data_IF_180282435790
#
_entry.id   IF_180282435790
#
_cell.length_a   1.000
_cell.length_b   1.000
_cell.length_c   1.000
_cell.angle_alpha   90.00
_cell.angle_beta   90.00
_cell.angle_gamma   90.00
#
_symmetry.space_group_name_H-M   'P 1'
#
loop_
_entity.id
_entity.type
_entity.pdbx_description
1 polymer ?
#
# COMPACT_ATOMS: atom_id res chain seq x y z
N UNK A 1 -0.03 25.58 6.70
CA UNK A 1 1.02 25.99 5.79
C UNK A 1 0.74 24.76 4.68
N UNK A 2 0.59 25.38 3.25
CA UNK A 2 0.25 24.47 2.28
C UNK A 2 1.52 23.97 1.63
N UNK A 3 1.59 22.53 1.03
CA UNK A 3 1.95 21.78 0.16
C UNK A 3 2.80 22.35 -0.77
N UNK A 4 1.71 22.68 -1.17
CA UNK A 4 1.92 23.44 -2.92
C UNK A 4 2.27 24.58 -3.42
N UNK A 5 2.65 25.25 -2.55
CA UNK A 5 3.62 26.53 -2.81
C UNK A 5 5.39 25.95 -2.73
N UNK A 6 5.62 25.15 -1.96
CA UNK A 6 6.75 24.33 -1.94
C UNK A 6 6.89 23.31 -3.17
N UNK A 7 5.92 22.94 -3.99
CA UNK A 7 6.20 22.53 -4.57
C UNK A 7 5.84 22.78 -5.99
N UNK A 8 5.66 24.22 -5.95
CA UNK A 8 5.21 25.20 -6.98
C UNK A 8 6.78 25.76 -7.27
N UNK A 9 7.55 25.73 -6.16
CA UNK A 9 8.89 26.55 -5.97
C UNK A 9 9.79 25.55 -6.83
N UNK A 10 9.87 24.34 -6.25
CA UNK A 10 10.58 23.05 -6.90
C UNK A 10 10.50 22.91 -8.44
N UNK A 11 8.98 23.04 -8.66
CA UNK A 11 8.85 22.86 -10.27
C UNK A 11 9.39 23.78 -10.64
N UNK A 12 9.09 25.12 -10.73
CA UNK A 12 9.57 26.08 -11.36
C UNK A 12 10.98 26.62 -10.80
N UNK A 13 11.81 26.13 -10.05
CA UNK A 13 13.25 25.88 -10.00
C UNK A 13 14.03 24.98 -10.76
N UNK A 14 13.17 23.70 -11.04
CA UNK A 14 13.44 22.76 -12.13
C UNK A 14 13.26 23.42 -13.68
N UNK A 15 12.11 23.95 -13.99
CA UNK A 15 12.69 24.17 -15.36
C UNK A 15 13.39 25.59 -15.56
N UNK A 16 13.60 26.28 -14.89
CA UNK A 16 14.51 27.89 -15.01
C UNK A 16 15.60 27.08 -14.84
N UNK A 17 16.35 25.82 -14.19
CA UNK A 17 17.41 25.42 -14.03
C UNK A 17 17.53 24.81 -15.39
N UNK A 18 16.71 24.00 -16.05
CA UNK A 18 16.66 23.74 -17.32
C UNK A 18 16.88 24.40 -18.07
N UNK A 19 16.41 25.38 -18.42
CA UNK A 19 16.25 26.45 -19.25
C UNK A 19 17.76 26.57 -19.34
N UNK A 20 18.21 27.31 -18.33
CA UNK A 20 19.39 27.94 -17.63
C UNK A 20 20.81 27.01 -17.99
N UNK A 21 20.39 25.81 -17.92
CA UNK A 21 21.43 24.54 -18.81
C UNK A 21 21.65 24.47 -19.96
N UNK A 22 20.12 24.68 -20.99
CA UNK A 22 20.26 24.71 -22.00
C UNK A 22 21.06 25.92 -22.86
N UNK A 23 20.96 26.86 -21.92
CA UNK A 23 21.84 28.22 -22.87
C UNK A 23 23.13 28.04 -22.65
N UNK A 24 23.63 27.19 -21.04
CA UNK A 24 24.97 26.86 -21.00
C UNK A 24 25.32 26.32 -21.65
N UNK A 25 24.63 24.85 -22.37
CA UNK A 25 25.33 24.09 -23.31
C UNK A 25 25.60 24.63 -24.81
N UNK A 26 24.68 25.92 -24.82
CA UNK A 26 25.38 26.65 -26.57
C UNK A 26 26.12 27.49 -26.57
N UNK A 27 26.95 27.69 -25.18
CA UNK A 27 27.79 28.63 -24.72
C UNK A 27 29.06 27.67 -24.67
N UNK A 28 29.36 26.96 -23.95
CA UNK A 28 30.35 26.29 -23.11
C UNK A 28 29.88 25.15 -22.61
N UNK A 29 29.57 24.03 -23.23
CA UNK A 29 29.49 22.24 -22.89
C UNK A 29 30.45 22.06 -21.54
N UNK A 30 30.30 21.32 -21.20
CA UNK A 30 31.06 21.18 -19.38
C UNK A 30 31.79 21.92 -19.04
N UNK A 31 31.42 23.43 -18.92
CA UNK A 31 31.82 24.33 -18.10
C UNK A 31 31.26 24.34 -16.47
N UNK A 32 32.07 24.52 -15.55
CA UNK A 32 31.69 24.81 -14.02
C UNK A 32 29.36 25.14 -14.00
N UNK A 33 29.37 26.22 -14.66
CA UNK A 33 27.98 26.82 -14.75
C UNK A 33 27.38 25.72 -15.42
N UNK A 34 27.52 24.89 -16.78
CA UNK A 34 26.86 24.10 -16.99
C UNK A 34 26.63 22.45 -16.37
N UNK A 35 27.05 22.00 -15.43
CA UNK A 35 27.34 20.96 -14.09
C UNK A 35 26.35 21.63 -13.62
N UNK A 36 26.64 23.19 -12.88
CA UNK A 36 25.85 23.67 -11.88
C UNK A 36 24.13 23.68 -12.27
N UNK A 37 23.75 23.67 -13.48
CA UNK A 37 22.36 24.25 -13.53
C UNK A 37 22.04 23.05 -14.09
N UNK A 38 22.74 22.04 -14.21
CA UNK A 38 22.10 20.04 -14.65
C UNK A 38 21.90 19.68 -13.38
N UNK A 39 23.20 19.86 -12.55
CA UNK A 39 23.22 19.14 -10.98
C UNK A 39 21.59 20.03 -10.23
N UNK A 40 21.71 21.06 -10.21
CA UNK A 40 20.54 21.71 -9.69
C UNK A 40 19.09 21.34 -10.58
N UNK A 41 19.11 20.82 -11.58
CA UNK A 41 18.15 20.30 -12.27
C UNK A 41 17.15 18.77 -11.82
N UNK A 42 18.33 18.32 -11.41
CA UNK A 42 18.07 17.07 -10.89
C UNK A 42 17.91 17.18 -9.45
N UNK A 43 18.33 18.14 -8.63
CA UNK A 43 17.94 17.83 -7.53
C UNK A 43 16.84 18.72 -7.32
N UNK A 44 16.07 20.05 -7.89
CA UNK A 44 14.97 20.18 -7.77
C UNK A 44 14.05 19.63 -8.62
N UNK A 45 14.32 18.87 -9.30
CA UNK A 45 13.41 17.46 -9.31
C UNK A 45 13.11 16.17 -8.35
N UNK A 46 14.25 16.29 -7.83
CA UNK A 46 14.48 14.92 -6.71
C UNK A 46 13.21 15.92 -5.54
N UNK A 47 13.66 17.48 -5.31
CA UNK A 47 12.45 17.88 -4.27
C UNK A 47 11.37 18.35 -4.50
N UNK A 48 10.99 17.93 -6.27
CA UNK A 48 9.61 18.23 -6.43
C UNK A 48 8.74 16.92 -6.05
N UNK A 49 9.50 15.79 -6.55
CA UNK A 49 8.63 14.62 -6.35
C UNK A 49 8.84 14.03 -5.17
N UNK A 50 9.79 14.37 -3.85
CA UNK A 50 9.71 14.11 -2.50
C UNK A 50 8.89 14.96 -2.13
N UNK A 51 8.21 16.22 -2.50
CA UNK A 51 7.20 16.86 -1.82
C UNK A 51 5.63 16.19 -2.16
N UNK A 52 5.54 16.33 -3.49
CA UNK A 52 4.34 15.02 -3.84
C UNK A 52 4.44 14.32 -5.66
N UNK A 53 3.96 13.78 -5.35
CA UNK A 53 4.33 13.17 -6.47
C UNK A 53 3.47 13.57 -7.92
N UNK A 54 2.71 14.64 -7.90
CA UNK A 54 2.28 15.24 -9.02
C UNK A 54 3.19 16.04 -9.02
N UNK A 55 5.04 15.89 -9.09
CA UNK A 55 5.90 16.33 -9.30
C UNK A 55 6.50 15.48 -10.30
N UNK A 56 6.18 14.31 -10.57
CA UNK A 56 6.62 13.27 -11.68
C UNK A 56 5.77 13.81 -13.01
N UNK A 57 5.14 14.58 -12.95
CA UNK A 57 4.74 15.43 -14.48
C UNK A 57 5.72 15.72 -14.62
N UNK A 58 6.26 17.39 -14.30
CA UNK A 58 6.98 17.60 -14.25
C UNK A 58 8.55 17.40 -14.64
N UNK A 59 9.02 16.20 -14.19
CA UNK A 59 10.42 15.40 -14.25
C UNK A 59 10.21 14.65 -15.72
N UNK A 60 8.86 13.88 -15.74
CA UNK A 60 8.72 13.06 -16.66
C UNK A 60 8.87 13.84 -18.18
N UNK A 61 7.83 15.36 -17.47
CA UNK A 61 8.26 16.43 -18.91
C UNK A 61 10.05 17.23 -19.09
N UNK A 62 10.58 17.45 -18.44
CA UNK A 62 12.17 17.81 -18.39
C UNK A 62 12.58 16.48 -19.32
N UNK A 63 12.00 15.17 -18.72
CA UNK A 63 13.22 13.97 -19.16
C UNK A 63 12.76 13.82 -20.80
N UNK A 64 11.82 14.03 -21.31
CA UNK A 64 11.40 13.94 -22.52
C UNK A 64 12.13 15.46 -23.29
N UNK A 65 12.13 16.05 -23.18
CA UNK A 65 12.87 17.51 -23.35
C UNK A 65 14.57 16.84 -23.29
N UNK A 66 15.06 16.67 -22.40
CA UNK A 66 16.53 16.20 -22.25
C UNK A 66 16.49 14.77 -22.90
N UNK A 67 15.71 14.07 -23.69
CA UNK A 67 15.42 12.68 -24.60
C UNK A 67 16.00 13.71 -26.00
N UNK A 68 15.04 14.43 -25.95
CA UNK A 68 15.09 15.20 -27.70
C UNK A 68 15.91 15.86 -27.68
N UNK A 69 16.67 17.01 -26.72
CA UNK A 69 17.90 17.74 -26.70
C UNK A 69 19.20 16.74 -27.01
N UNK A 70 19.24 15.60 -26.43
CA UNK A 70 19.86 14.06 -26.79
C UNK A 70 20.10 14.06 -28.11
N UNK A 71 19.14 13.59 -28.92
CA UNK A 71 18.68 13.06 -29.72
C UNK A 71 19.39 14.49 -31.01
N UNK A 72 19.19 15.13 -30.54
CA UNK A 72 19.85 16.54 -31.89
C UNK A 72 21.26 16.35 -31.41
N UNK A 73 21.69 15.95 -30.64
CA UNK A 73 23.25 15.84 -30.23
C UNK A 73 23.98 14.53 -30.61
N UNK A 74 23.32 13.46 -30.87
CA UNK A 74 23.73 12.18 -31.44
C UNK A 74 23.90 12.75 -33.28
N UNK A 75 22.94 13.35 -33.55
CA UNK A 75 22.63 13.88 -35.17
C UNK A 75 24.16 14.70 -35.65
N UNK A 76 24.79 15.56 -34.53
CA UNK A 76 25.85 16.29 -34.89
C UNK A 76 26.74 15.83 -35.05
N UNK A 77 27.19 15.70 -36.68
CA UNK A 77 28.62 15.32 -36.84
C UNK A 77 29.45 16.18 -36.50
N UNK A 78 29.75 17.39 -36.38
CA UNK A 78 30.46 18.07 -35.32
C UNK A 78 31.34 17.82 -34.36
N UNK A 79 30.63 16.51 -33.28
CA UNK A 79 31.20 16.03 -32.44
C UNK A 79 31.63 14.82 -32.41
N UNK A 80 32.67 14.41 -31.41
CA UNK A 80 33.37 13.00 -31.27
C UNK A 80 32.38 12.06 -30.70
N UNK A 81 32.33 11.47 -30.85
CA UNK A 81 31.54 9.71 -30.21
C UNK A 81 31.80 9.44 -29.38
N UNK A 82 32.87 10.00 -28.30
CA UNK A 82 33.66 10.37 -27.32
C UNK A 82 32.96 11.69 -26.11
N UNK A 83 32.76 12.50 -27.14
CA UNK A 83 32.20 13.50 -26.52
C UNK A 83 30.35 13.28 -26.32
N UNK A 84 29.99 12.64 -27.02
CA UNK A 84 28.36 12.33 -27.22
C UNK A 84 28.32 11.24 -25.99
N UNK A 85 28.85 10.73 -25.82
CA UNK A 85 28.94 9.56 -24.32
C UNK A 85 29.11 10.26 -23.30
N UNK A 86 30.21 11.06 -23.09
CA UNK A 86 30.16 12.02 -21.87
C UNK A 86 29.17 12.58 -21.90
N UNK A 87 28.71 13.56 -22.94
CA UNK A 87 27.70 14.06 -22.75
C UNK A 87 25.75 12.88 -22.27
N UNK A 88 26.20 11.98 -22.61
CA UNK A 88 25.21 10.84 -22.17
C UNK A 88 25.16 10.33 -20.62
N UNK A 89 26.50 10.47 -20.35
CA UNK A 89 26.99 9.67 -18.75
C UNK A 89 26.55 11.13 -17.69
N UNK A 90 27.08 12.27 -18.30
CA UNK A 90 26.35 13.24 -17.63
C UNK A 90 25.08 13.58 -16.84
N UNK A 91 24.35 13.65 -18.52
CA UNK A 91 22.72 13.69 -17.97
C UNK A 91 22.21 12.04 -17.17
N UNK A 92 22.71 11.38 -17.33
CA UNK A 92 22.19 10.42 -17.03
C UNK A 92 22.60 9.90 -15.50
N UNK A 93 23.95 10.63 -14.90
CA UNK A 93 24.07 10.74 -13.49
C UNK A 93 23.77 11.76 -13.21
N UNK A 94 23.31 13.31 -13.64
CA UNK A 94 22.32 14.15 -12.70
C UNK A 94 21.06 14.85 -13.07
N UNK A 95 20.21 13.58 -13.97
CA UNK A 95 18.80 13.38 -14.02
C UNK A 95 18.30 12.18 -14.24
N UNK A 96 19.26 11.38 -13.65
CA UNK A 96 18.45 10.00 -13.14
C UNK A 96 19.20 9.41 -12.03
N UNK A 97 20.36 9.21 -11.73
CA UNK A 97 20.85 9.13 -10.41
C UNK A 97 21.25 9.85 -9.60
N UNK A 98 21.15 10.72 -9.06
CA UNK A 98 21.35 11.96 -8.45
C UNK A 98 19.60 11.63 -7.98
N UNK A 99 18.41 12.23 -9.00
CA UNK A 99 16.93 12.59 -8.83
C UNK A 99 16.82 10.77 -7.58
N UNK A 100 17.23 9.87 -8.03
CA UNK A 100 16.87 8.27 -7.35
C UNK A 100 17.80 8.39 -6.37
N UNK A 101 18.55 8.61 -6.12
CA UNK A 101 19.31 8.78 -4.87
C UNK A 101 18.75 9.89 -3.64
N UNK A 102 18.39 10.52 -4.14
CA UNK A 102 17.99 11.95 -3.32
C UNK A 102 16.59 11.75 -2.71
N UNK A 103 15.85 11.05 -3.75
CA UNK A 103 14.28 10.54 -3.48
C UNK A 103 14.98 9.24 -2.16
N UNK A 104 15.57 8.18 -2.70
CA UNK A 104 15.91 6.90 -1.41
C UNK A 104 16.47 7.64 0.04
N UNK A 105 16.93 8.99 -0.27
CA UNK A 105 17.78 9.23 0.92
C UNK A 105 17.01 10.15 1.92
N UNK A 106 15.75 10.63 1.20
CA UNK A 106 14.57 11.73 1.74
C UNK A 106 14.09 10.25 2.57
N UNK A 107 13.39 9.15 1.84
CA UNK A 107 12.57 8.43 2.85
C UNK A 107 13.56 7.48 4.25
N UNK A 108 14.77 7.35 3.72
CA UNK A 108 15.59 6.95 4.54
C UNK A 108 15.88 7.75 5.83
N UNK A 109 16.03 9.50 5.51
CA UNK A 109 15.50 10.37 6.88
C UNK A 109 14.43 10.19 7.10
N UNK A 110 13.67 10.20 5.95
CA UNK A 110 11.74 9.82 7.20
C UNK A 110 12.01 8.44 8.06
N UNK A 111 12.55 7.21 7.72
CA UNK A 111 12.30 6.14 8.31
C UNK A 111 12.62 6.17 9.56
N UNK A 112 14.02 6.87 9.43
CA UNK A 112 15.22 6.94 10.77
C UNK A 112 14.18 7.99 11.47
N UNK A 113 13.69 8.85 11.01
CA UNK A 113 13.17 10.24 12.29
C UNK A 113 11.63 9.14 13.02
N UNK A 114 11.05 9.04 11.87
CA UNK A 114 10.25 8.11 12.59
C UNK A 114 10.42 6.36 12.80
N UNK A 115 11.01 6.93 13.78
CA UNK A 115 11.00 5.00 14.61
C UNK A 115 10.54 4.27 15.42
N UNK A 116 9.59 5.40 15.86
CA UNK A 116 7.97 5.11 17.15
C UNK A 116 6.84 5.08 15.99
N UNK A 117 6.13 4.08 17.15
CA UNK A 117 4.49 3.95 16.35
C UNK A 117 4.14 4.72 16.98
N UNK A 118 2.46 4.84 16.02
CA UNK A 118 1.60 6.01 15.79
C UNK A 118 0.19 5.76 15.66
N UNK A 119 -0.73 6.33 15.40
CA UNK A 119 -1.84 5.93 15.66
C UNK A 119 -2.33 5.28 14.40
N UNK A 120 -1.69 5.75 13.19
CA UNK A 120 -2.19 5.33 11.54
C UNK A 120 -0.81 4.18 11.20
N UNK A 121 -0.09 3.63 12.14
CA UNK A 121 0.82 2.22 11.48
C UNK A 121 -0.18 0.88 11.11
N UNK A 122 -1.01 1.02 12.17
CA UNK A 122 -2.01 0.10 11.75
C UNK A 122 -2.10 -0.49 10.06
N UNK A 123 -2.12 0.53 9.32
CA UNK A 123 -2.32 0.58 7.50
C UNK A 123 -0.90 -0.75 7.24
N UNK A 124 0.07 -0.49 8.05
CA UNK A 124 1.23 -1.40 7.46
C UNK A 124 0.83 -3.12 7.97
N UNK A 125 2.06 -3.54 7.43
CA UNK A 125 2.29 -5.14 7.75
C UNK A 125 2.45 -4.85 9.11
N UNK A 126 1.91 -6.16 10.20
CA UNK A 126 2.97 -6.73 11.70
C UNK A 126 3.97 -6.95 11.53
N UNK A 127 4.73 -7.17 10.14
CA UNK A 127 6.50 -7.15 10.26
C UNK A 127 6.73 -5.76 10.47
N UNK A 128 6.20 -4.85 10.02
CA UNK A 128 6.90 -3.04 9.47
C UNK A 128 6.36 -2.46 10.86
N UNK A 129 5.02 -2.61 11.59
CA UNK A 129 4.76 -2.13 12.88
C UNK A 129 6.13 -2.95 14.18
N UNK A 130 6.11 -4.40 14.01
CA UNK A 130 6.87 -5.01 14.87
C UNK A 130 8.50 -4.29 14.69
N UNK A 131 8.32 -3.57 13.90
CA UNK A 131 10.10 -2.58 13.46
C UNK A 131 10.06 -1.27 13.96
N UNK A 132 9.01 -0.54 14.82
CA UNK A 132 8.72 0.45 15.35
C UNK A 132 8.83 0.31 16.50
N UNK A 133 9.55 1.24 17.72
CA UNK A 133 9.97 1.57 18.53
C UNK A 133 8.41 1.93 19.31
N UNK A 134 8.18 1.16 20.48
CA UNK A 134 6.54 0.86 21.13
C UNK A 134 5.61 0.30 20.25
N UNK A 135 4.34 0.65 20.50
CA UNK A 135 3.25 -0.13 20.17
C UNK A 135 3.25 -1.44 19.72
N UNK A 136 2.99 -2.13 18.65
CA UNK A 136 2.96 -3.67 18.28
C UNK A 136 4.59 -4.50 18.52
N UNK A 137 5.53 -3.74 18.44
CA UNK A 137 7.01 -3.51 18.84
C UNK A 137 6.98 -4.38 20.65
N UNK A 138 6.75 -3.50 21.31
CA UNK A 138 6.57 -3.65 22.67
C UNK A 138 6.04 -5.45 22.90
N UNK A 139 4.48 -5.25 22.43
CA UNK A 139 3.95 -6.70 22.68
C UNK A 139 4.32 -7.77 21.76
N UNK A 140 4.79 -7.66 20.95
CA UNK A 140 5.84 -8.78 20.28
C UNK A 140 7.03 -9.01 20.30
N UNK A 141 7.88 -8.01 21.02
CA UNK A 141 9.18 -8.32 21.83
C UNK A 141 9.41 -9.81 22.62
N UNK A 142 10.09 -10.26 21.74
CA UNK A 142 10.38 -11.66 22.93
C UNK A 142 9.46 -12.63 22.88
N UNK A 143 8.56 -12.71 21.78
CA UNK A 143 7.36 -14.12 21.87
C UNK A 143 7.93 -14.85 21.29
N UNK A 144 7.59 -16.54 21.24
CA UNK A 144 8.29 -17.20 20.84
C UNK A 144 8.26 -17.17 19.02
N UNK A 145 9.31 -17.99 18.35
CA UNK A 145 9.43 -17.83 16.88
C UNK A 145 8.80 -18.86 16.54
N UNK A 146 8.83 -20.34 17.03
CA UNK A 146 8.02 -20.96 16.33
C UNK A 146 7.30 -21.11 16.43
N UNK A 147 5.52 -21.74 15.62
CA UNK A 147 4.14 -21.43 16.78
C UNK A 147 4.33 -22.99 17.16
N UNK A 148 3.90 -23.72 17.80
CA UNK A 148 3.54 -24.78 18.51
C UNK A 148 2.49 -25.53 18.95
N UNK A 149 2.23 -26.73 18.89
CA UNK A 149 0.81 -27.26 19.96
C UNK A 149 0.73 -27.37 21.02
N UNK A 150 -0.31 -26.38 21.29
CA UNK A 150 -0.49 -25.93 22.81
C UNK A 150 -0.28 -24.14 23.10
N UNK A 151 0.06 -23.91 21.76
CA UNK A 151 0.48 -22.56 21.70
C UNK A 151 -0.72 -21.37 21.63
N UNK A 152 -0.45 -20.36 21.94
CA UNK A 152 -1.68 -19.22 22.23
C UNK A 152 -1.58 -18.77 21.23
N UNK A 153 -2.13 -17.60 20.31
CA UNK A 153 -1.80 -17.09 19.10
C UNK A 153 -2.65 -15.62 18.98
N UNK A 154 -2.44 -14.51 18.37
CA UNK A 154 -3.66 -14.30 17.59
C UNK A 154 -3.47 -13.93 15.88
N UNK A 155 -4.57 -14.41 15.58
CA UNK A 155 -4.43 -14.39 13.62
C UNK A 155 -5.07 -13.28 12.81
N UNK A 156 -4.28 -12.33 12.53
CA UNK A 156 -4.66 -11.34 11.42
C UNK A 156 -4.82 -11.88 10.18
N UNK A 157 -5.52 -10.65 9.43
CA UNK A 157 -5.65 -11.23 8.03
C UNK A 157 -5.00 -10.48 7.32
N UNK A 158 -4.41 -10.89 5.92
CA UNK A 158 -3.14 -10.28 5.94
C UNK A 158 -3.73 -9.17 4.71
N UNK A 159 -4.78 -9.64 4.39
CA UNK A 159 -5.61 -8.69 2.97
C UNK A 159 -5.48 -6.94 4.00
N UNK A 160 -6.50 -7.27 5.03
CA UNK A 160 -6.68 -6.02 6.22
C UNK A 160 -7.77 -5.16 5.45
N UNK A 161 -8.76 -5.18 3.97
CA UNK A 161 -8.90 -4.05 3.76
C UNK A 161 -10.61 -4.39 3.77
N UNK A 162 -11.81 -4.15 4.23
CA UNK A 162 -11.21 -1.95 4.54
C UNK A 162 -10.48 -1.55 5.69
N UNK A 163 -10.18 -2.38 6.69
CA UNK A 163 -9.46 -1.98 7.67
C UNK A 163 -8.95 -3.32 8.11
N UNK A 164 -7.46 -3.36 9.13
CA UNK A 164 -6.71 -4.56 9.50
C UNK A 164 -7.76 -5.61 10.59
N UNK A 165 -8.10 -6.68 10.45
CA UNK A 165 -8.45 -7.31 11.58
C UNK A 165 -8.03 -8.59 12.15
N UNK A 166 -8.42 -8.77 12.79
CA UNK A 166 -8.06 -10.16 14.13
C UNK A 166 -9.30 -10.88 13.93
N UNK A 167 -9.41 -12.34 13.98
CA UNK A 167 -9.77 -13.15 13.78
C UNK A 167 -10.81 -13.20 15.28
N UNK A 168 -12.02 -13.22 15.60
CA UNK A 168 -12.60 -13.05 16.55
C UNK A 168 -13.94 -13.79 17.30
N UNK A 169 -14.19 -14.04 18.42
CA UNK A 169 -15.12 -14.70 18.81
C UNK A 169 -15.58 -14.51 19.99
N UNK A 170 -16.90 -14.17 20.03
CA UNK A 170 -17.57 -13.54 21.26
C UNK A 170 -18.88 -14.93 21.73
N UNK A 171 -19.06 -14.84 22.64
CA UNK A 171 -20.90 -15.31 23.57
C UNK A 171 -21.60 -15.60 22.64
N UNK A 172 -21.65 -14.61 21.72
CA UNK A 172 -23.35 -14.84 21.03
C UNK A 172 -23.29 -15.66 19.88
N UNK A 173 -24.37 -16.15 19.63
CA UNK A 173 -24.42 -17.05 18.44
C UNK A 173 -25.27 -16.52 17.33
N UNK A 174 -24.65 -16.86 15.89
CA UNK A 174 -25.78 -16.47 14.96
C UNK A 174 -27.17 -16.93 15.17
N UNK A 175 -28.13 -15.55 14.44
CA UNK A 175 -29.65 -15.54 14.64
C UNK A 175 -29.84 -16.80 13.74
N UNK A 176 -31.05 -17.66 14.04
CA UNK A 176 -31.42 -18.68 13.69
C UNK A 176 -31.66 -18.89 12.34
N UNK A 177 -32.88 -17.97 11.95
CA UNK A 177 -32.77 -17.31 10.76
C UNK A 177 -31.86 -15.97 9.83
N UNK A 178 -31.20 -15.59 8.93
CA UNK A 178 -31.00 -14.50 8.45
C UNK A 178 -32.02 -13.63 7.86
N UNK A 179 -31.70 -12.62 7.43
CA UNK A 179 -32.88 -11.44 7.02
C UNK A 179 -33.35 -11.91 5.79
N UNK A 180 -32.69 -12.50 5.03
CA UNK A 180 -33.30 -13.13 3.62
C UNK A 180 -33.85 -14.28 3.85
N UNK A 181 -34.17 -14.87 5.53
CA UNK A 181 -35.15 -15.92 5.46
C UNK A 181 -34.58 -17.36 5.59
N UNK A 182 -33.58 -17.14 4.92
CA UNK A 182 -32.33 -18.55 4.64
C UNK A 182 -32.01 -19.35 6.71
N UNK A 183 -31.64 -20.52 7.09
CA UNK A 183 -31.18 -21.16 8.43
C UNK A 183 -29.80 -20.75 8.45
N UNK A 184 -29.65 -20.61 9.79
CA UNK A 184 -28.32 -20.52 10.94
C UNK A 184 -28.56 -21.73 11.55
N UNK A 185 -26.72 -22.07 11.37
CA UNK A 185 -26.41 -23.01 12.28
C UNK A 185 -26.68 -23.17 13.99
N UNK A 186 -27.05 -21.35 13.89
CA UNK A 186 -26.93 -20.81 15.18
C UNK A 186 -25.83 -21.13 16.72
N UNK A 187 -25.24 -21.72 16.10
CA UNK A 187 -23.63 -21.56 16.32
C UNK A 187 -22.74 -20.04 16.95
N UNK A 188 -21.89 -20.35 17.67
CA UNK A 188 -21.03 -19.35 18.52
C UNK A 188 -20.73 -18.56 17.14
N UNK A 189 -20.80 -16.84 17.16
CA UNK A 189 -19.98 -16.22 15.87
C UNK A 189 -18.90 -15.93 15.72
N UNK A 190 -18.19 -16.54 14.77
CA UNK A 190 -16.62 -15.82 14.34
C UNK A 190 -16.77 -14.88 13.33
N UNK A 191 -15.94 -14.28 13.50
CA UNK A 191 -15.65 -12.55 12.60
C UNK A 191 -14.54 -12.03 12.54
N UNK A 192 -14.09 -11.25 11.95
CA UNK A 192 -12.85 -10.19 11.88
C UNK A 192 -13.02 -8.78 12.70
N UNK A 193 -12.27 -8.61 13.83
CA UNK A 193 -12.57 -7.36 14.77
C UNK A 193 -11.53 -6.73 14.46
N UNK A 194 -11.35 -5.16 14.26
CA UNK A 194 -10.45 -4.37 14.11
C UNK A 194 -10.24 -3.92 14.84
N UNK A 195 -9.93 -4.26 16.25
CA UNK A 195 -9.10 -3.99 17.25
C UNK A 195 -8.87 -5.31 18.00
N UNK A 196 -7.85 -4.34 18.66
CA UNK A 196 -7.08 -6.20 20.06
C UNK A 196 -8.20 -6.18 20.52
N UNK A 197 -8.26 -7.55 21.08
CA UNK A 197 -8.89 -7.65 22.15
C UNK A 197 -8.95 -9.22 22.68
N UNK A 198 -9.12 -9.87 23.99
CA UNK A 198 -8.57 -10.97 24.67
C UNK A 198 -9.78 -11.90 23.39
N UNK A 199 -10.76 -11.80 23.16
CA UNK A 199 -11.37 -12.79 22.49
C UNK A 199 -11.01 -12.74 20.85
N UNK A 200 -9.75 -12.46 20.85
CA UNK A 200 -8.66 -12.44 19.44
C UNK A 200 -7.74 -13.58 19.50
N UNK A 201 -7.52 -13.85 20.82
CA UNK A 201 -6.44 -15.48 21.32
C UNK A 201 -7.24 -16.31 21.10
N UNK A 202 -6.42 -17.18 20.07
CA UNK A 202 -6.88 -18.87 19.76
C UNK A 202 -5.49 -19.54 20.47
N UNK A 203 -6.15 -20.86 20.99
CA UNK A 203 -4.97 -22.09 21.01
C UNK A 203 -5.09 -22.92 19.93
N UNK A 204 -3.59 -23.21 19.41
CA UNK A 204 -3.63 -24.08 18.35
C UNK A 204 -3.59 -25.32 18.76
N UNK A 205 -4.38 -26.45 18.91
CA UNK A 205 -4.42 -27.63 20.11
C UNK A 205 -4.13 -29.27 18.42
N UNK A 206 -3.50 -29.83 19.09
CA UNK A 206 -3.16 -31.31 18.10
C UNK A 206 -4.68 -32.32 18.50
N UNK A 207 -4.85 -32.49 17.28
CA UNK A 207 -6.17 -33.66 17.56
C UNK A 207 -5.67 -34.66 18.05
N UNK A 208 -4.83 -35.46 18.17
CA UNK A 208 -4.65 -36.59 18.87
C UNK A 208 -4.42 -36.21 20.66
N UNK A 209 -4.32 -34.80 21.04
CA UNK A 209 -4.39 -34.95 22.30
C UNK A 209 -5.12 -34.08 23.29
N UNK A 210 -5.34 -34.15 24.05
CA UNK A 210 -6.77 -33.84 24.92
C UNK A 210 -5.96 -32.38 25.85
N UNK A 211 -4.46 -32.53 26.07
CA UNK A 211 -3.91 -31.15 26.22
C UNK A 211 -4.15 -29.85 25.40
N UNK A 212 -3.95 -28.77 26.39
CA UNK A 212 -4.24 -27.41 25.77
C UNK A 212 -2.78 -26.64 26.28
N UNK A 213 -1.97 -27.55 26.44
CA UNK A 213 -0.89 -26.66 27.14
C UNK A 213 0.38 -27.24 26.01
N UNK A 214 1.26 -26.39 26.02
CA UNK A 214 2.62 -26.77 25.21
C UNK A 214 2.93 -28.03 25.65
N UNK A 215 3.94 -29.05 24.74
CA UNK A 215 4.85 -29.78 25.22
C UNK A 215 6.21 -29.57 25.86
N UNK A 216 6.99 -30.24 26.54
CA UNK A 216 7.82 -29.33 26.71
C UNK A 216 9.31 -30.75 26.28
N UNK A 217 9.87 -30.88 24.99
CA UNK A 217 10.10 -29.72 24.53
C UNK A 217 8.92 -29.40 23.60
N UNK A 218 9.00 -28.66 23.22
CA UNK A 218 7.54 -27.56 22.32
C UNK A 218 7.67 -28.75 20.92
N UNK A 219 6.57 -28.55 20.45
CA UNK A 219 6.61 -29.99 18.94
C UNK A 219 5.94 -28.63 17.85
N UNK A 220 6.88 -28.06 17.04
CA UNK A 220 6.80 -26.91 16.02
C UNK A 220 5.60 -27.76 15.31
N UNK A 221 4.88 -26.52 14.60
CA UNK A 221 3.53 -26.89 13.09
C UNK A 221 4.37 -26.56 12.14
N UNK A 222 4.59 -27.31 11.25
CA UNK A 222 4.90 -27.81 10.04
C UNK A 222 3.65 -27.60 8.62
N UNK A 223 4.54 -27.21 7.27
CA UNK A 223 3.39 -27.10 6.26
C UNK A 223 2.21 -28.15 6.48
N UNK A 224 1.61 -28.60 5.75
CA UNK A 224 0.79 -29.60 5.80
C UNK A 224 0.11 -30.47 7.03
N UNK A 225 0.40 -30.04 7.83
CA UNK A 225 -0.15 -30.47 9.23
C UNK A 225 -1.68 -30.19 9.78
N UNK A 226 -1.77 -30.94 10.49
CA UNK A 226 -3.73 -31.07 10.76
C UNK A 226 -3.51 -29.95 12.39
N UNK A 227 -4.32 -29.26 12.19
CA UNK A 227 -4.69 -28.47 14.05
C UNK A 227 -6.42 -28.43 14.03
N UNK A 228 -6.32 -28.45 15.67
CA UNK A 228 -7.99 -27.62 15.63
C UNK A 228 -7.43 -26.48 16.52
N UNK A 229 -7.76 -25.06 15.85
CA UNK A 229 -7.92 -23.67 16.50
C UNK A 229 -8.84 -23.81 17.69
N UNK A 230 -8.68 -23.55 18.94
CA UNK A 230 -9.89 -22.88 19.99
C UNK A 230 -10.02 -21.77 20.52
N UNK A 231 -11.00 -21.29 20.49
CA UNK A 231 -11.01 -19.86 21.11
C UNK A 231 -10.61 -19.80 22.57
N UNK A 232 -9.90 -18.93 22.82
CA UNK A 232 -9.46 -18.93 24.42
C UNK A 232 -9.84 -18.69 25.35
N UNK A 233 -11.25 -17.90 25.10
CA UNK A 233 -11.88 -17.30 25.96
C UNK A 233 -13.04 -18.49 26.36
N UNK A 234 -13.90 -18.84 25.08
CA UNK A 234 -14.79 -19.93 25.14
C UNK A 234 -14.57 -20.98 25.12
N UNK A 235 -13.70 -21.99 24.89
CA UNK A 235 -13.19 -23.06 24.54
C UNK A 235 -13.83 -23.90 23.51
N UNK A 236 -14.34 -22.70 22.70
CA UNK A 236 -15.01 -23.76 21.71
C UNK A 236 -14.02 -23.71 20.24
N UNK A 237 -13.95 -25.16 19.70
CA UNK A 237 -13.87 -24.85 18.42
C UNK A 237 -14.06 -24.09 17.10
N UNK A 238 -13.09 -23.90 16.47
CA UNK A 238 -13.20 -23.41 15.48
C UNK A 238 -13.97 -24.17 14.08
N UNK A 239 -15.12 -23.93 13.21
CA UNK A 239 -15.52 -25.59 12.35
C UNK A 239 -15.97 -24.52 11.45
N UNK A 240 -16.15 -25.62 10.23
CA UNK A 240 -16.93 -24.59 9.32
C UNK A 240 -17.54 -26.15 8.39
N UNK A 241 -18.58 -26.10 8.41
CA UNK A 241 -19.83 -26.89 7.52
C UNK A 241 -20.97 -26.24 7.06
N UNK A 242 -21.50 -27.52 6.30
CA UNK A 242 -22.44 -26.93 4.80
C UNK A 242 -24.15 -26.19 5.16
N UNK A 243 -23.60 -24.73 5.82
CA UNK A 243 -24.99 -24.02 5.65
C UNK A 243 -24.15 -22.95 5.09
N UNK A 244 -25.40 -22.14 4.73
CA UNK A 244 -24.16 -20.50 3.68
C UNK A 244 -23.95 -19.75 4.71
N UNK A 245 -22.89 -18.77 4.37
CA UNK A 245 -22.19 -17.87 5.15
C UNK A 245 -23.92 -16.52 5.06
N UNK A 246 -23.54 -15.99 6.13
CA UNK A 246 -24.62 -14.92 6.34
C UNK A 246 -25.02 -14.18 5.66
N UNK A 247 -23.82 -13.01 4.52
CA UNK A 247 -24.02 -12.08 3.68
C UNK A 247 -23.62 -12.74 2.60
N UNK A 248 -22.89 -13.65 2.55
CA UNK A 248 -21.91 -14.33 1.57
C UNK A 248 -22.47 -15.90 0.90
N UNK A 249 -23.80 -16.15 0.33
CA UNK A 249 -24.40 -17.27 0.18
C UNK A 249 -23.78 -18.63 -0.54
N UNK A 250 -22.35 -18.09 -1.27
CA UNK A 250 -21.94 -19.09 -2.01
C UNK A 250 -20.57 -19.68 -1.20
N UNK A 251 -20.36 -19.09 0.10
CA UNK A 251 -19.49 -19.41 0.86
C UNK A 251 -20.03 -19.88 2.21
N UNK A 252 -19.57 -21.28 3.02
CA UNK A 252 -19.74 -22.00 4.12
C UNK A 252 -19.50 -20.91 5.07
N UNK A 253 -20.35 -21.01 6.23
CA UNK A 253 -20.22 -20.38 7.69
C UNK A 253 -19.38 -21.16 8.43
N UNK A 254 -18.39 -20.32 8.89
CA UNK A 254 -17.39 -20.24 9.76
C UNK A 254 -17.85 -19.83 11.18
N UNK A 255 -17.77 -20.84 12.30
CA UNK A 255 -18.67 -20.61 13.65
C UNK A 255 -17.65 -21.10 14.89
N UNK A 256 -17.92 -21.14 15.72
CA UNK A 256 -17.56 -21.89 16.87
C UNK A 256 -18.17 -23.16 17.62
N UNK A 257 -18.02 -23.99 17.27
CA UNK A 257 -18.68 -25.52 17.54
C UNK A 257 -19.43 -25.55 18.74
N UNK A 258 -21.02 -25.19 18.71
CA UNK A 258 -21.67 -25.55 20.12
C UNK A 258 -22.32 -26.73 19.72
N UNK A 259 -21.90 -28.19 20.89
CA UNK A 259 -22.63 -29.21 21.24
C UNK A 259 -24.39 -28.64 21.67
N UNK A 260 -25.10 -29.04 20.67
CA UNK A 260 -26.81 -28.72 21.50
C UNK A 260 -26.83 -30.53 21.30
N UNK A 261 -25.98 -31.28 21.48
CA UNK A 261 -26.68 -32.55 21.66
C UNK A 261 -27.61 -33.35 20.45
N UNK A 262 -27.22 -32.61 18.65
CA UNK A 262 -27.38 -33.00 17.38
C UNK A 262 -26.83 -34.17 16.97
N UNK A 263 -27.21 -34.73 16.51
CA UNK A 263 -26.15 -35.83 15.43
C UNK A 263 -25.49 -35.37 14.40
N UNK A 264 -24.97 -34.14 14.63
CA UNK A 264 -23.80 -33.43 13.66
C UNK A 264 -22.55 -33.18 14.53
N UNK A 265 -21.40 -34.60 14.17
CA UNK A 265 -20.36 -34.23 14.76
C UNK A 265 -19.59 -32.82 14.07
N UNK A 266 -19.38 -32.48 15.00
CA UNK A 266 -18.07 -31.35 14.84
C UNK A 266 -16.63 -31.24 13.27
N UNK A 267 -16.97 -30.80 13.16
CA UNK A 267 -15.94 -30.39 11.50
C UNK A 267 -14.49 -29.19 11.77
N UNK A 268 -14.34 -29.76 12.95
CA UNK A 268 -13.04 -29.13 13.32
C UNK A 268 -11.21 -28.82 13.33
N UNK A 269 -11.07 -29.90 12.29
CA UNK A 269 -9.87 -30.21 11.45
C UNK A 269 -9.54 -29.05 10.06
N UNK A 270 -8.41 -28.31 10.62
CA UNK A 270 -7.87 -27.52 9.60
C UNK A 270 -6.31 -27.64 9.68
N UNK A 271 -6.06 -28.16 7.97
CA UNK A 271 -5.01 -28.18 7.75
C UNK A 271 -3.66 -26.59 7.37
N UNK A 272 -2.88 -26.68 7.98
CA UNK A 272 -2.11 -25.47 7.87
C UNK A 272 -0.95 -25.62 6.58
N UNK A 273 -1.47 -24.52 5.56
CA UNK A 273 -0.84 -24.40 4.45
C UNK A 273 0.02 -23.12 4.28
N UNK A 274 1.26 -22.92 4.50
CA UNK A 274 2.64 -21.94 4.55
C UNK A 274 2.87 -21.78 3.28
N UNK A 275 2.06 -20.36 2.72
CA UNK A 275 2.19 -19.93 1.46
C UNK A 275 3.80 -19.22 0.67
N UNK A 276 4.38 -18.55 1.97
CA UNK A 276 5.66 -17.95 1.66
C UNK A 276 6.49 -18.98 2.08
N UNK A 277 6.75 -20.34 1.76
CA UNK A 277 7.82 -21.21 2.26
C UNK A 277 8.61 -21.40 1.32
N UNK A 278 10.08 -21.54 1.78
CA UNK A 278 10.93 -22.07 0.21
C UNK A 278 11.16 -23.63 0.77
N UNK A 279 10.75 -24.31 1.91
CA UNK A 279 11.20 -26.04 1.71
C UNK A 279 9.37 -25.99 2.17
N UNK A 280 8.68 -27.37 1.94
CA UNK A 280 7.64 -28.22 2.63
C UNK A 280 8.21 -28.86 4.18
N UNK A 281 9.58 -28.56 4.55
CA UNK A 281 10.06 -28.34 5.93
C UNK A 281 9.91 -27.60 6.54
N UNK A 282 9.59 -26.17 6.31
CA UNK A 282 9.18 -25.31 6.83
C UNK A 282 8.39 -25.30 8.12
N UNK A 283 8.92 -24.84 8.78
CA UNK A 283 8.03 -24.17 10.24
C UNK A 283 7.10 -23.05 10.17
N UNK A 284 6.09 -23.13 10.92
CA UNK A 284 4.88 -21.76 11.08
C UNK A 284 5.66 -20.97 12.00
N UNK A 285 5.97 -19.95 11.30
CA UNK A 285 6.97 -18.67 12.36
C UNK A 285 5.85 -17.30 12.60
N UNK A 286 6.32 -16.87 13.71
CA UNK A 286 5.04 -15.70 13.93
C UNK A 286 5.89 -14.84 13.11
N UNK A 287 4.73 -13.96 12.68
CA UNK A 287 5.05 -12.06 12.11
C UNK A 287 5.60 -12.77 10.61
N UNK A 288 6.68 -13.89 10.39
CA UNK A 288 7.21 -14.13 8.90
C UNK A 288 5.77 -14.87 8.06
N UNK A 289 5.49 -16.25 8.91
CA UNK A 289 4.73 -16.92 8.16
C UNK A 289 3.49 -16.35 7.67
N UNK A 290 2.92 -16.42 6.06
CA UNK A 290 1.20 -16.34 5.90
C UNK A 290 1.15 -17.81 5.49
N UNK A 291 0.01 -17.92 6.00
CA UNK A 291 -0.36 -19.27 5.86
C UNK A 291 -2.23 -19.32 6.01
N UNK A 292 -2.76 -19.88 4.84
CA UNK A 292 -3.91 -20.40 4.82
C UNK A 292 -4.57 -21.32 5.75
N UNK A 293 -5.41 -21.53 6.51
CA UNK A 293 -6.49 -23.11 6.85
C UNK A 293 -6.85 -23.33 5.98
N UNK A 294 -7.00 -24.67 5.82
CA UNK A 294 -7.89 -25.60 4.74
C UNK A 294 -8.72 -26.40 5.65
N UNK A 295 -9.81 -26.45 5.81
CA UNK A 295 -11.02 -27.43 6.56
C UNK A 295 -10.93 -28.48 5.68
N UNK A 296 -10.51 -29.49 6.71
CA UNK A 296 -10.11 -31.18 6.16
C UNK A 296 -11.31 -32.21 5.66
N UNK A 297 -12.60 -31.67 6.07
CA UNK A 297 -13.78 -31.97 5.76
C UNK A 297 -14.40 -31.51 4.35
N UNK A 298 -14.18 -30.43 4.33
CA UNK A 298 -15.00 -29.85 3.53
C UNK A 298 -14.37 -28.70 1.82
N UNK A 299 -12.77 -29.01 2.17
CA UNK A 299 -11.61 -28.19 1.51
C UNK A 299 -11.51 -27.05 1.60
N UNK A 300 -13.01 -26.47 2.38
CA UNK A 300 -13.31 -25.00 2.12
C UNK A 300 -11.59 -23.86 2.73
N UNK A 301 -11.24 -23.22 2.18
CA UNK A 301 -10.40 -22.08 2.97
C UNK A 301 -11.14 -21.01 3.91
N UNK A 302 -10.27 -20.53 5.19
CA UNK A 302 -10.71 -20.04 6.02
C UNK A 302 -10.34 -18.51 5.38
N UNK A 303 -11.53 -17.83 5.00
CA UNK A 303 -11.14 -16.18 4.23
C UNK A 303 -11.88 -15.32 4.50
N UNK A 304 -11.30 -13.89 4.62
CA UNK A 304 -12.07 -12.90 5.13
C UNK A 304 -13.16 -12.22 3.89
N UNK A 305 -14.50 -12.33 3.93
CA UNK A 305 -15.30 -11.97 2.92
C UNK A 305 -15.05 -10.48 2.81
N UNK A 306 -14.89 -9.34 3.63
CA UNK A 306 -14.47 -8.26 3.85
C UNK A 306 -16.31 -7.19 3.70
N UNK A 307 -16.81 -7.83 3.63
CA UNK A 307 -18.58 -7.55 3.79
C UNK A 307 -18.93 -7.27 5.60
N UNK A 308 -19.18 -6.01 6.01
CA UNK A 308 -19.46 -5.91 7.43
C UNK A 308 -20.87 -6.77 7.52
N UNK A 309 -20.99 -7.13 8.59
CA UNK A 309 -22.41 -8.31 9.46
C UNK A 309 -23.14 -6.95 9.63
N UNK A 310 -24.50 -7.63 10.06
CA UNK A 310 -25.77 -6.49 10.73
C UNK A 310 -25.49 -6.09 11.76
N UNK A 311 -26.22 -5.56 12.13
CA UNK A 311 -26.28 -5.01 14.08
C UNK A 311 -25.80 -6.38 14.96
N UNK A 312 -26.66 -7.60 14.68
CA UNK A 312 -26.44 -8.69 15.52
C UNK A 312 -24.98 -9.04 15.44
N UNK A 313 -23.88 -8.86 14.06
CA UNK A 313 -22.60 -8.86 14.35
C UNK A 313 -21.90 -8.03 14.63
N UNK A 314 -22.25 -6.84 15.24
CA UNK A 314 -21.60 -5.64 15.81
C UNK A 314 -21.33 -4.77 15.18
N UNK A 315 -21.48 -5.42 13.42
CA UNK A 315 -20.65 -4.51 12.22
C UNK A 315 -18.99 -5.03 11.95
N UNK A 316 -18.71 -5.94 12.51
CA UNK A 316 -17.71 -6.86 12.73
C UNK A 316 -17.86 -7.37 11.24
N UNK A 317 -16.32 -7.54 10.96
CA UNK A 317 -16.70 -8.47 9.14
C UNK A 317 -16.84 -9.82 9.33
N UNK A 318 -17.22 -10.23 8.08
CA UNK A 318 -17.67 -11.70 7.49
C UNK A 318 -16.34 -12.56 7.70
N UNK A 319 -16.20 -13.84 8.03
CA UNK A 319 -15.17 -14.81 7.43
C UNK A 319 -15.95 -15.69 7.39
N UNK A 320 -15.48 -16.23 6.32
CA UNK A 320 -16.50 -17.66 5.70
C UNK A 320 -14.98 -18.59 4.82
N UNK A 321 -15.64 -19.68 4.79
CA UNK A 321 -15.24 -20.60 4.03
C UNK A 321 -15.42 -21.13 3.20
N UNK A 322 -14.50 -20.67 2.05
CA UNK A 322 -14.29 -20.88 0.53
C UNK A 322 -13.57 -22.13 -0.16
N UNK A 323 -14.39 -22.85 -0.89
CA UNK A 323 -13.77 -23.76 -1.98
C UNK A 323 -12.71 -22.91 -2.81
N UNK A 324 -11.46 -23.56 -3.06
CA UNK A 324 -10.07 -23.02 -3.66
C UNK A 324 -11.43 -22.68 -5.25
N UNK A 325 -11.55 -20.99 -5.38
CA UNK A 325 -11.14 -20.67 -6.73
C UNK A 325 -9.99 -20.55 -7.08
N UNK A 326 -9.66 -20.29 -8.50
CA UNK A 326 -8.13 -20.49 -9.06
C UNK A 326 -7.28 -19.33 -9.10
N UNK A 327 -8.10 -18.16 -8.13
CA UNK A 327 -7.24 -17.18 -7.91
C UNK A 327 -6.03 -17.07 -6.67
N UNK A 328 -5.11 -16.46 -6.60
CA UNK A 328 -4.41 -16.11 -5.48
C UNK A 328 -5.15 -14.80 -4.81
N UNK A 329 -5.55 -15.07 -3.31
CA UNK A 329 -5.91 -13.85 -3.04
C UNK A 329 -5.57 -13.79 -1.44
N UNK A 330 -5.15 -12.56 -1.46
CA UNK A 330 -4.50 -12.60 0.02
C UNK A 330 -5.77 -12.16 1.35
N UNK A 331 -6.98 -12.20 1.03
CA UNK A 331 -8.20 -12.46 1.78
C UNK A 331 -7.95 -13.42 2.57
N UNK A 332 -7.25 -14.96 2.36
CA UNK A 332 -7.10 -16.28 2.06
C UNK A 332 -6.09 -16.07 3.15
N UNK A 333 -5.15 -15.20 3.32
CA UNK A 333 -3.89 -15.36 4.11
C UNK A 333 -4.10 -14.93 5.46
N UNK A 334 -3.55 -15.64 6.72
CA UNK A 334 -3.36 -15.39 8.07
C UNK A 334 -2.22 -15.06 8.61
N UNK A 335 -1.77 -14.38 9.41
CA UNK A 335 -0.24 -14.25 9.99
C UNK A 335 -0.54 -14.36 11.11
N UNK A 336 0.17 -14.59 12.48
CA UNK A 336 0.31 -14.70 13.57
C UNK A 336 1.00 -13.03 14.00
N UNK A 337 -0.02 -13.06 14.49
CA UNK A 337 0.85 -11.38 14.83
C UNK A 337 1.42 -11.51 16.55
N UNK A 338 0.56 -12.03 17.29
CA UNK A 338 1.33 -12.18 19.01
C UNK A 338 0.82 -14.02 19.10
N UNK A 339 2.03 -14.14 20.14
CA UNK A 339 2.41 -15.23 20.27
C UNK A 339 2.63 -15.89 21.93
N UNK A 340 2.34 -16.72 22.13
CA UNK A 340 2.32 -17.33 23.47
C UNK A 340 2.21 -18.60 23.69
N UNK A 341 3.29 -19.34 24.47
CA UNK A 341 3.43 -20.65 24.64
C UNK A 341 2.54 -20.77 25.83
N UNK A 342 1.16 -21.37 25.89
CA UNK A 342 0.46 -21.92 26.95
C UNK A 342 1.05 -22.26 28.38
N UNK A 343 1.04 -22.08 29.40
CA UNK A 343 1.25 -22.79 30.34
C UNK A 343 0.21 -23.74 31.50
N UNK A 344 -1.04 -22.94 31.38
CA UNK A 344 -2.15 -23.12 32.20
C UNK A 344 -2.89 -23.87 31.74
N UNK A 345 -3.02 -24.83 32.57
CA UNK A 345 -4.29 -25.95 31.99
C UNK A 345 -5.54 -25.50 32.25
N UNK A 346 -5.33 -25.26 33.38
CA UNK A 346 -6.97 -24.74 34.14
C UNK A 346 -7.89 -23.39 32.83
N UNK A 347 -8.65 -23.09 32.69
CA UNK A 347 -9.86 -21.66 32.17
C UNK A 347 -9.38 -20.51 32.74
N UNK A 348 -9.58 -20.64 34.28
CA UNK A 348 -9.25 -19.29 34.88
C UNK A 348 -7.90 -18.98 34.98
N UNK A 349 -7.10 -19.73 35.11
CA UNK A 349 -5.83 -19.27 35.22
C UNK A 349 -5.25 -19.00 33.62
N UNK A 350 -5.98 -19.74 32.46
CA UNK A 350 -5.43 -19.41 31.12
C UNK A 350 -6.08 -17.89 31.14
N UNK A 351 -7.29 -17.44 31.12
CA UNK A 351 -8.44 -16.10 31.26
C UNK A 351 -7.40 -15.29 31.91
N UNK A 352 -6.83 -15.63 33.06
CA UNK A 352 -5.51 -14.39 33.73
C UNK A 352 -3.87 -14.18 32.97
N UNK A 353 -3.62 -15.37 32.30
CA UNK A 353 -2.54 -15.64 31.76
C UNK A 353 -2.86 -14.58 30.30
N UNK A 354 -4.13 -14.79 29.33
CA UNK A 354 -4.58 -13.98 28.25
C UNK A 354 -4.40 -12.35 28.77
N UNK A 355 -4.84 -12.28 30.15
CA UNK A 355 -4.56 -10.82 30.72
C UNK A 355 -3.56 -10.07 31.26
N UNK A 356 -2.25 -10.89 31.42
CA UNK A 356 -1.17 -10.50 31.56
C UNK A 356 -0.25 -10.20 29.84
N UNK A 357 0.18 -8.83 30.82
CA UNK A 357 0.94 -8.67 29.23
C UNK A 357 2.25 -9.86 28.85
N UNK A 358 2.81 -9.33 27.44
CA UNK A 358 4.61 -10.31 27.05
C UNK A 358 5.10 -9.00 27.75
N UNK A 359 6.45 -10.03 27.90
CA UNK A 359 7.32 -9.44 28.17
C UNK A 359 8.74 -10.42 28.54
N UNK A 360 9.56 -10.17 27.30
CA UNK A 360 10.46 -10.91 27.08
C UNK A 360 11.07 -10.15 25.78
N UNK A 361 12.80 -10.12 25.64
CA UNK A 361 13.29 -9.33 24.84
C UNK A 361 14.25 -10.12 23.63
N UNK A 362 13.54 -9.96 22.56
CA UNK A 362 14.15 -10.20 21.12
C UNK A 362 13.50 -9.10 20.13
N UNK A 363 14.54 -8.39 19.56
CA UNK A 363 14.41 -7.31 18.59
C UNK A 363 14.01 -7.96 16.91
N UNK A 364 13.08 -8.11 16.22
CA UNK A 364 13.34 -8.11 14.43
C UNK A 364 13.71 -7.17 13.93
N UNK A 365 14.92 -6.75 13.29
CA UNK A 365 15.39 -5.97 12.72
C UNK A 365 14.91 -6.03 11.10
N UNK A 366 13.99 -5.12 10.30
CA UNK A 366 13.41 -5.18 8.85
C UNK A 366 14.39 -4.31 8.15
N UNK A 367 15.03 -4.98 7.17
CA UNK A 367 15.88 -3.92 6.24
C UNK A 367 15.12 -2.58 5.91
N UNK A 368 16.08 -1.82 5.15
CA UNK A 368 15.63 -0.56 4.92
C UNK A 368 14.36 -0.92 3.54
N UNK A 369 14.90 -1.50 2.41
CA UNK A 369 14.25 -1.70 1.10
C UNK A 369 12.96 -2.21 0.98
N UNK A 370 13.30 -3.50 2.70
CA UNK A 370 11.65 -4.03 2.87
C UNK A 370 10.71 -3.06 3.09
N UNK A 371 11.26 -2.06 4.01
CA UNK A 371 10.28 -0.93 4.78
C UNK A 371 10.03 0.46 3.54
N UNK A 372 10.78 0.76 2.95
CA UNK A 372 10.49 1.57 1.53
C UNK A 372 9.46 1.34 0.76
N UNK A 373 9.58 -0.16 0.03
CA UNK A 373 8.57 -0.68 -1.22
C UNK A 373 7.61 -0.82 -0.61
N UNK A 374 7.33 -1.38 0.85
CA UNK A 374 6.33 -1.83 1.71
C UNK A 374 5.19 -0.11 1.58
N UNK A 375 5.97 0.97 1.91
CA UNK A 375 5.36 2.22 2.41
C UNK A 375 4.99 2.93 0.89
N UNK A 376 6.13 2.73 -0.29
CA UNK A 376 5.61 2.91 -1.69
C UNK A 376 4.07 2.44 -2.38
N UNK A 377 4.98 1.15 -1.91
CA UNK A 377 3.10 0.34 -2.29
C UNK A 377 2.03 1.04 -1.37
N UNK A 378 1.95 1.20 -0.79
CA UNK A 378 0.54 1.70 0.49
C UNK A 378 0.52 3.00 0.29
N UNK A 379 1.23 4.11 -0.33
CA UNK A 379 1.24 5.28 -0.95
C UNK A 379 0.38 4.87 -2.17
N UNK A 380 0.35 4.33 -2.91
CA UNK A 380 0.11 3.99 -4.17
C UNK A 380 -1.31 3.71 -4.41
N UNK A 381 -1.63 2.55 -3.45
CA UNK A 381 -2.73 1.37 -3.72
C UNK A 381 -3.85 1.62 -2.13
N UNK A 382 -3.30 2.84 -1.52
CA UNK A 382 -4.07 2.97 -0.15
C UNK A 382 -4.74 4.32 -1.26
N UNK A 383 -6.49 3.49 -1.70
CA UNK A 383 -7.28 4.35 -2.30
C UNK A 383 -7.96 4.74 -0.84
N UNK A 384 -8.15 6.05 -0.59
CA UNK A 384 -8.73 7.08 0.45
C UNK A 384 -10.42 6.64 0.01
N UNK A 385 -11.27 6.04 0.45
CA UNK A 385 -12.26 5.51 0.22
C UNK A 385 -13.28 6.66 1.19
N UNK A 386 -12.51 8.13 0.80
CA UNK A 386 -13.21 9.36 1.75
C UNK A 386 -14.58 9.93 0.63
N UNK A 387 -15.86 9.67 0.68
CA UNK A 387 -16.77 10.11 0.21
C UNK A 387 -16.60 11.54 -0.24
N UNK A 388 -17.06 11.65 -1.94
CA UNK A 388 -16.52 13.10 -2.40
C UNK A 388 -16.83 14.36 -1.81
N UNK A 389 -15.81 15.13 -1.45
CA UNK A 389 -16.35 16.31 -0.40
C UNK A 389 -16.59 17.07 -0.83
N UNK A 390 -17.28 17.94 -0.31
CA UNK A 390 -18.82 19.16 -0.71
C UNK A 390 -18.00 19.92 -2.02
N UNK A 391 -16.68 20.43 -1.50
CA UNK A 391 -15.54 20.95 -2.14
C UNK A 391 -14.81 20.55 -3.19
N UNK A 392 -14.85 19.32 -3.41
CA UNK A 392 -14.40 18.22 -4.95
C UNK A 392 -15.04 19.47 -6.28
N UNK A 393 -13.46 19.59 -6.93
CA UNK A 393 -14.13 19.81 -8.17
C UNK A 393 -13.62 18.86 -9.30
N UNK A 394 -13.78 18.65 -10.69
CA UNK A 394 -13.60 17.79 -11.78
C UNK A 394 -12.73 18.82 -12.60
N UNK A 395 -11.65 17.75 -12.93
CA UNK A 395 -10.65 18.58 -13.75
C UNK A 395 -10.85 19.66 -15.05
N UNK A 396 -11.88 19.20 -15.04
CA UNK A 396 -12.74 20.34 -16.43
C UNK A 396 -12.96 21.89 -16.16
N UNK A 397 -13.57 21.88 -14.54
CA UNK A 397 -13.86 23.23 -14.03
C UNK A 397 -13.36 23.41 -13.58
N UNK A 398 -12.20 23.41 -13.39
CA UNK A 398 -10.75 23.91 -13.25
C UNK A 398 -10.11 24.69 -14.44
N UNK A 399 -10.76 24.75 -15.75
CA UNK A 399 -10.52 25.35 -16.66
C UNK A 399 -11.54 26.56 -16.88
N UNK A 400 -12.75 26.61 -16.93
CA UNK A 400 -13.57 27.65 -16.37
C UNK A 400 -13.69 28.18 -15.39
N UNK A 401 -13.13 27.68 -14.31
CA UNK A 401 -12.92 28.13 -12.65
C UNK A 401 -14.75 27.82 -12.13
N UNK A 402 -15.48 27.54 -12.63
CA UNK A 402 -16.61 27.50 -11.82
C UNK A 402 -17.00 27.11 -10.48
N UNK A 403 -15.81 26.54 -10.10
CA UNK A 403 -15.70 26.09 -8.52
C UNK A 403 -14.96 26.77 -7.62
N UNK A 404 -14.95 27.34 -6.74
CA UNK A 404 -14.32 28.16 -5.05
C UNK A 404 -13.76 26.28 -4.27
N UNK A 405 -12.61 26.72 -3.70
CA UNK A 405 -12.48 26.18 -2.45
C UNK A 405 -12.34 27.16 -1.18
N UNK A 406 -13.03 26.53 -0.42
CA UNK A 406 -13.35 27.43 0.89
C UNK A 406 -12.21 27.04 2.05
N UNK A 407 -10.68 27.49 2.27
CA UNK A 407 -10.19 27.34 3.42
C UNK A 407 -10.90 27.89 5.00
N UNK A 408 -10.98 28.42 5.04
CA UNK A 408 -11.14 28.90 5.97
C UNK A 408 -12.77 29.95 6.35
N UNK A 409 -13.60 29.60 7.32
CA UNK A 409 -14.80 29.76 8.03
C UNK A 409 -15.06 30.35 9.27
N UNK A 410 -15.16 31.68 9.64
CA UNK A 410 -15.07 32.19 10.76
C UNK A 410 -16.79 31.71 11.31
N UNK A 411 -16.69 31.09 12.45
CA UNK A 411 -17.97 30.90 12.69
C UNK A 411 -18.89 32.20 13.63
N UNK A 412 -18.07 32.97 14.30
CA UNK A 412 -19.38 34.07 14.57
C UNK A 412 -19.46 35.69 13.70
N UNK A 413 -18.43 36.20 13.01
CA UNK A 413 -17.98 37.34 12.19
C UNK A 413 -18.22 36.65 10.60
N UNK A 414 -18.55 35.57 10.42
CA UNK A 414 -18.92 35.40 8.66
C UNK A 414 -17.58 35.13 7.82
N UNK A 415 -16.57 35.79 7.97
CA UNK A 415 -15.20 36.12 7.31
C UNK A 415 -14.92 35.05 7.27
N UNK A 416 -14.16 34.70 5.46
CA UNK A 416 -14.24 34.10 4.90
C UNK A 416 -13.01 33.91 3.80
N UNK A 417 -12.11 32.77 3.81
CA UNK A 417 -10.63 32.59 2.89
C UNK A 417 -11.29 31.71 1.70
N UNK A 418 -11.45 32.30 0.54
CA UNK A 418 -11.78 31.20 -0.68
C UNK A 418 -10.44 31.22 -1.15
N UNK A 419 -9.92 30.29 -2.21
CA UNK A 419 -9.25 29.75 -3.39
C UNK A 419 -9.92 30.10 -4.40
N UNK A 420 -9.77 31.32 -4.98
CA UNK A 420 -10.05 31.28 -6.48
C UNK A 420 -8.87 31.71 -7.33
N UNK A 421 -8.58 31.70 -8.50
CA UNK A 421 -7.89 32.25 -9.70
C UNK A 421 -8.14 33.74 -9.94
N UNK A 422 -6.90 34.54 -10.05
CA UNK A 422 -7.19 35.65 -11.01
C UNK A 422 -7.48 35.65 -12.29
N UNK A 423 -9.25 35.32 -12.27
CA UNK A 423 -10.04 35.71 -13.48
C UNK A 423 -9.15 35.96 -14.75
N UNK A 424 -8.52 37.27 -14.94
CA UNK A 424 -8.37 37.60 -16.03
C UNK A 424 -6.90 36.80 -16.29
N UNK A 425 -5.80 36.58 -15.20
CA UNK A 425 -4.81 35.87 -15.41
C UNK A 425 -5.54 34.22 -16.13
N UNK A 426 -6.30 33.70 -15.65
CA UNK A 426 -6.73 32.86 -15.61
C UNK A 426 -7.09 32.26 -17.17
N UNK A 427 -8.33 33.29 -17.61
CA UNK A 427 -9.07 33.25 -18.76
C UNK A 427 -8.17 33.61 -19.86
N UNK A 428 -6.64 34.40 -19.83
CA UNK A 428 -5.90 34.78 -20.74
C UNK A 428 -4.50 34.21 -20.89
N UNK A 429 -4.27 33.16 -19.77
CA UNK A 429 -3.61 31.91 -19.90
C UNK A 429 -4.41 30.54 -20.77
N UNK A 430 -6.01 30.27 -20.37
CA UNK A 430 -6.37 29.59 -21.39
C UNK A 430 -6.37 29.90 -22.87
N UNK A 431 -6.50 31.27 -22.64
CA UNK A 431 -6.61 31.61 -24.20
C UNK A 431 -5.56 31.91 -24.94
N UNK A 432 -4.32 32.09 -24.60
CA UNK A 432 -3.08 32.08 -25.07
C UNK A 432 -2.58 30.29 -25.67
N UNK A 433 -3.11 29.72 -24.17
CA UNK A 433 -2.55 27.92 -24.34
C UNK A 433 -3.64 27.37 -25.87
N UNK A 434 -4.65 28.01 -25.79
CA UNK A 434 -5.28 27.17 -26.85
C UNK A 434 -4.86 27.99 -28.56
N UNK A 435 -4.48 29.50 -28.72
CA UNK A 435 -4.17 29.67 -29.56
C UNK A 435 -2.65 29.23 -29.44
N UNK A 436 -1.72 28.64 -29.19
CA UNK A 436 -0.81 28.26 -29.15
C UNK A 436 -0.82 26.92 -29.65
N UNK A 437 -1.16 26.23 -29.56
CA UNK A 437 -2.20 24.54 -29.67
C UNK A 437 -2.83 25.13 -31.13
N UNK A 438 -3.60 26.00 -31.91
CA UNK A 438 -3.87 26.05 -33.01
C UNK A 438 -2.54 26.83 -33.97
N UNK A 439 -1.99 27.36 -33.46
CA UNK A 439 -0.85 28.02 -34.28
C UNK A 439 -0.25 27.15 -34.93
N UNK A 440 0.47 26.01 -33.77
CA UNK A 440 1.39 24.81 -33.57
C UNK A 440 0.92 23.84 -34.84
N UNK A 441 -0.04 23.60 -34.34
CA UNK A 441 -0.55 22.67 -35.66
C UNK A 441 -0.97 23.14 -36.87
N UNK A 442 -0.93 24.48 -37.02
CA UNK A 442 -1.14 25.22 -38.12
C UNK A 442 0.37 25.35 -38.87
N UNK A 443 1.08 25.73 -37.90
CA UNK A 443 2.88 25.42 -38.38
C UNK A 443 2.71 24.17 -38.95
N UNK A 444 2.35 23.10 -38.60
CA UNK A 444 2.63 21.70 -38.41
C UNK A 444 2.34 21.48 -40.16
N UNK A 445 0.93 21.78 -40.84
CA UNK A 445 0.18 21.47 -41.72
C UNK A 445 1.15 22.40 -42.48
N UNK A 446 1.48 23.49 -42.58
CA UNK A 446 2.14 24.72 -43.27
C UNK A 446 3.33 23.84 -43.59
N UNK A 447 4.27 23.10 -42.79
CA UNK A 447 5.75 22.72 -42.94
C UNK A 447 5.14 21.55 -43.55
N UNK A 448 4.24 20.71 -43.45
CA UNK A 448 3.97 18.92 -44.44
C UNK A 448 3.49 19.39 -45.97
N UNK A 449 3.30 20.77 -46.14
CA UNK A 449 2.83 21.12 -47.42
C UNK A 449 4.15 22.33 -48.18
N UNK A 450 5.19 21.98 -47.30
CA UNK A 450 7.00 22.47 -47.32
C UNK A 450 6.90 24.13 -47.45
N UNK A 451 5.82 24.82 -46.73
CA UNK A 451 5.56 26.41 -46.61
C UNK A 451 6.61 26.43 -45.47
N UNK A 452 7.85 27.30 -45.30
CA UNK A 452 8.48 27.44 -44.37
C UNK A 452 8.71 28.94 -43.86
N UNK A 453 8.07 29.06 -42.72
CA UNK A 453 7.22 29.80 -42.30
C UNK A 453 8.32 30.81 -40.64
N UNK A 454 9.17 29.89 -40.29
CA UNK A 454 9.95 30.19 -39.52
C UNK A 454 11.61 30.03 -39.79
N UNK A 455 12.59 30.78 -40.15
CA UNK A 455 14.26 29.77 -40.33
C UNK A 455 14.40 29.45 -39.30
N UNK A 456 15.35 28.68 -40.15
CA UNK A 456 15.81 27.59 -39.28
C UNK A 456 17.05 27.78 -38.09
N UNK A 457 17.08 29.00 -38.15
CA UNK A 457 18.41 29.65 -37.49
C UNK A 457 17.75 30.06 -35.79
N UNK A 458 16.05 30.63 -35.82
CA UNK A 458 15.52 31.01 -35.13
C UNK A 458 14.88 29.90 -34.00
N UNK A 459 15.13 28.69 -34.32
CA UNK A 459 14.47 27.56 -33.60
C UNK A 459 15.47 27.00 -32.17
N UNK A 460 14.49 27.60 -30.91
CA UNK A 460 15.12 26.60 -30.07
C UNK A 460 14.83 25.45 -30.01
N UNK A 461 15.35 24.76 -30.96
CA UNK A 461 15.58 23.03 -30.54
C UNK A 461 15.29 22.01 -31.24
N UNK A 462 14.05 21.30 -30.46
CA UNK A 462 12.87 20.01 -30.57
C UNK A 462 12.96 19.62 -31.37
N UNK A 463 12.97 20.81 -33.07
CA UNK A 463 11.82 19.96 -34.01
C UNK A 463 13.13 20.07 -35.30
N UNK A 464 14.46 19.69 -35.13
CA UNK A 464 15.10 19.64 -36.76
C UNK A 464 15.21 18.34 -37.57
N UNK A 465 15.15 17.40 -36.78
CA UNK A 465 15.40 16.18 -36.93
C UNK A 465 13.98 14.91 -36.44
N UNK A 466 12.97 15.36 -36.24
CA UNK A 466 11.80 14.42 -36.02
C UNK A 466 11.12 14.22 -37.64
N UNK A 467 11.69 14.63 -38.54
CA UNK A 467 10.80 14.52 -39.93
C UNK A 467 11.84 14.35 -40.98
N UNK A 468 12.07 13.60 -41.87
CA UNK A 468 12.99 12.81 -43.11
C UNK A 468 12.42 14.02 -43.98
N UNK A 469 13.38 14.74 -44.57
CA UNK A 469 13.45 15.32 -46.12
C UNK A 469 14.02 16.88 -46.09
N UNK A 470 14.89 17.15 -46.77
CA UNK A 470 15.14 18.39 -47.09
C UNK A 470 14.56 19.70 -47.86
N UNK A 471 14.41 20.48 -47.24
CA UNK A 471 13.23 21.52 -47.62
C UNK A 471 14.26 21.98 -49.32
N UNK A 472 13.98 21.55 -50.52
CA UNK A 472 14.02 22.36 -51.82
C UNK A 472 14.55 24.27 -51.56
N UNK A 473 15.35 24.45 -51.74
CA UNK A 473 15.34 26.22 -52.04
C UNK A 473 14.22 26.34 -53.17
N UNK A 474 13.68 27.32 -53.20
CA UNK A 474 12.77 27.72 -54.27
C UNK A 474 13.59 29.64 -53.95
#
# INVERSE_FOLDING_TARGET
>A
MLLESILIFFILLAVLSYLKFCNSQKRSPFSATWWFWLLLTGVACSCAVGVKYMGLFTYMLLLVIAGVHFWHLIGDQALSNVSVLCHLLARGLALVVIPVAMYLSFFYVHLTLLYRSGPHDQIMTSAFQASLEGGLARITQGQPLEVAYGSQITLRNVLGKPMPCWLHSHKNTYPIRYENGRGSSHQQQVTCYPFKDVNNWWIVKDPGTQQLVVSNPPRPIRHGQIVQLVHGITTRYLNTHDVAAPLSPHAQEVSCYIDYNISMPAQNLWRVEIVNRESDADVWKTILSEVRFVHVNTSAMLKLSGVPLPDWGYRQLEVVGEKLSKGYHQSMLWNVEEHRYGKSQEQKEREVELHSPTQIDISKNLSFMAKFTELQWKILALKNEDTEHKYSSSPLAWITMDTNIVYWLHPASGAQIHLIGNVLIWTSANAATLAYLCLFLWYLLRRRRRICDVPEDCRALPYKHLWPGPCLAT
#
